data_IF_264786443894
#
_entry.id   IF_264786443894
#
_cell.length_a   1.000
_cell.length_b   1.000
_cell.length_c   1.000
_cell.angle_alpha   90.00
_cell.angle_beta   90.00
_cell.angle_gamma   90.00
#
_symmetry.space_group_name_H-M   'P 1'
#
loop_
_entity.id
_entity.type
_entity.pdbx_description
1 polymer ?
#
# COMPACT_ATOMS: atom_id res chain seq x y z
N UNK A 1 12.53 6.00 -27.07
CA UNK A 1 13.35 7.02 -27.37
C UNK A 1 12.87 8.65 -27.12
N UNK A 2 13.69 9.18 -26.28
CA UNK A 2 13.00 10.71 -25.92
C UNK A 2 12.89 11.51 -26.57
N UNK A 3 12.25 12.32 -27.17
CA UNK A 3 11.40 13.09 -27.84
C UNK A 3 11.33 14.58 -27.55
N UNK A 4 11.88 15.61 -28.23
CA UNK A 4 11.65 16.98 -27.52
C UNK A 4 11.03 18.00 -28.99
N UNK A 5 10.13 18.26 -28.81
CA UNK A 5 9.62 19.24 -30.05
C UNK A 5 10.39 20.41 -30.13
N UNK A 6 10.85 20.84 -30.88
CA UNK A 6 11.59 22.52 -31.08
C UNK A 6 10.39 23.22 -32.13
N UNK A 7 9.52 24.39 -31.00
CA UNK A 7 8.85 25.49 -31.84
C UNK A 7 9.20 26.35 -32.26
N UNK A 8 9.76 26.61 -33.41
CA UNK A 8 10.61 28.31 -33.86
C UNK A 8 10.44 28.63 -35.34
N UNK A 9 10.18 29.73 -35.57
CA UNK A 9 9.79 29.84 -36.95
C UNK A 9 10.94 30.23 -37.41
N UNK A 10 12.70 29.81 -37.26
CA UNK A 10 13.79 30.27 -38.00
C UNK A 10 13.96 28.97 -37.71
N UNK A 11 14.60 28.45 -39.40
CA UNK A 11 14.64 27.16 -39.45
C UNK A 11 16.20 27.20 -38.95
N UNK A 12 16.97 27.81 -39.07
CA UNK A 12 18.58 27.81 -38.52
C UNK A 12 18.54 27.03 -37.04
N UNK A 13 17.50 27.88 -36.10
CA UNK A 13 18.09 27.59 -34.90
C UNK A 13 16.93 25.94 -34.35
N UNK A 14 15.98 25.81 -35.41
CA UNK A 14 15.69 24.19 -35.46
C UNK A 14 16.61 23.52 -35.54
N UNK A 15 17.60 23.95 -36.42
CA UNK A 15 18.63 22.91 -37.34
C UNK A 15 19.98 23.14 -36.08
N UNK A 16 20.13 24.07 -35.39
CA UNK A 16 20.85 23.79 -34.91
C UNK A 16 20.80 23.29 -33.09
N UNK A 17 19.25 23.67 -32.83
CA UNK A 17 19.01 22.40 -31.24
C UNK A 17 18.71 21.17 -32.02
N UNK A 18 18.07 21.13 -33.44
CA UNK A 18 18.24 19.35 -33.76
C UNK A 18 19.59 18.98 -33.72
N UNK A 19 20.99 19.32 -34.12
CA UNK A 19 22.02 18.68 -33.86
C UNK A 19 22.17 18.25 -32.58
N UNK A 20 21.97 19.78 -31.33
CA UNK A 20 22.66 19.34 -30.37
C UNK A 20 21.89 18.08 -29.63
N UNK A 21 20.75 18.00 -29.57
CA UNK A 21 20.29 16.76 -29.14
C UNK A 21 20.34 15.52 -30.06
N UNK A 22 20.14 15.77 -31.33
CA UNK A 22 20.67 14.52 -32.01
C UNK A 22 22.43 13.75 -31.50
N UNK A 23 23.20 14.17 -31.29
CA UNK A 23 24.38 13.75 -30.61
C UNK A 23 24.01 13.32 -28.81
N UNK A 24 22.88 13.89 -28.48
CA UNK A 24 22.96 13.09 -27.35
C UNK A 24 21.78 12.20 -27.28
N UNK A 25 21.51 11.56 -28.46
CA UNK A 25 20.19 10.06 -28.42
C UNK A 25 18.83 10.68 -28.20
N UNK A 26 18.75 11.90 -28.57
CA UNK A 26 17.23 12.50 -28.12
C UNK A 26 16.70 12.97 -29.85
N UNK A 27 15.86 12.60 -29.75
CA UNK A 27 15.39 12.58 -31.06
C UNK A 27 14.50 13.87 -31.14
N UNK A 28 14.52 15.02 -31.78
CA UNK A 28 14.22 16.38 -31.94
C UNK A 28 12.73 16.01 -33.57
N UNK A 29 11.98 16.82 -33.07
CA UNK A 29 10.54 17.29 -33.96
C UNK A 29 11.10 18.81 -34.08
N UNK A 30 11.32 19.27 -35.81
CA UNK A 30 10.79 20.71 -35.27
C UNK A 30 9.29 21.27 -36.15
N UNK A 31 8.84 21.94 -35.79
CA UNK A 31 7.24 22.94 -35.90
C UNK A 31 7.93 24.50 -36.19
N UNK A 32 7.21 24.91 -37.42
CA UNK A 32 8.10 26.08 -37.97
C UNK A 32 6.73 27.16 -37.63
N UNK A 33 5.80 26.71 -37.12
CA UNK A 33 4.65 27.46 -36.40
C UNK A 33 4.10 27.00 -35.09
N UNK A 34 2.92 28.18 -34.44
CA UNK A 34 3.07 27.37 -33.25
C UNK A 34 1.60 25.87 -33.86
N UNK A 35 0.65 26.43 -35.10
CA UNK A 35 -0.24 25.20 -35.20
C UNK A 35 0.07 24.14 -35.75
N UNK A 36 1.61 24.07 -36.20
CA UNK A 36 2.23 22.54 -36.51
C UNK A 36 3.07 22.34 -35.35
N UNK A 37 3.16 23.01 -34.49
CA UNK A 37 3.52 22.30 -32.90
C UNK A 37 2.19 22.13 -32.32
N UNK A 38 1.15 22.52 -32.26
CA UNK A 38 0.06 21.72 -31.59
C UNK A 38 -0.59 20.54 -32.18
N UNK A 39 -0.55 20.37 -33.49
CA UNK A 39 -0.62 19.18 -34.54
C UNK A 39 0.01 18.38 -33.93
N UNK A 40 1.30 18.34 -33.72
CA UNK A 40 2.61 17.21 -33.66
C UNK A 40 2.11 17.05 -32.08
N UNK A 41 1.95 17.44 -31.01
CA UNK A 41 1.54 17.09 -29.99
C UNK A 41 0.38 16.54 -29.60
N UNK A 42 -0.71 16.45 -30.34
CA UNK A 42 -1.62 15.37 -30.95
C UNK A 42 -1.14 13.97 -31.71
N UNK A 43 -0.55 14.05 -32.27
CA UNK A 43 -0.30 12.98 -33.26
C UNK A 43 1.22 12.02 -32.65
N UNK A 44 1.74 12.60 -31.97
CA UNK A 44 3.35 12.85 -31.73
C UNK A 44 3.58 12.16 -29.92
N UNK A 45 4.28 11.62 -29.55
CA UNK A 45 4.73 11.55 -28.39
C UNK A 45 5.99 12.29 -28.24
N UNK A 46 5.63 13.57 -27.10
CA UNK A 46 6.73 14.54 -27.31
C UNK A 46 7.13 14.17 -25.54
N UNK A 47 8.40 14.31 -25.13
CA UNK A 47 8.60 14.22 -23.93
C UNK A 47 9.06 15.77 -22.84
N UNK A 48 9.51 16.66 -24.34
CA UNK A 48 10.04 18.04 -23.56
C UNK A 48 9.69 18.93 -24.86
N UNK A 49 8.99 19.97 -24.64
CA UNK A 49 9.11 21.05 -25.41
C UNK A 49 9.65 21.71 -25.80
N UNK A 50 10.66 22.96 -26.23
CA UNK A 50 11.31 24.00 -26.44
C UNK A 50 10.46 24.81 -27.57
N UNK A 51 10.20 25.93 -27.53
CA UNK A 51 9.52 27.00 -27.90
C UNK A 51 10.14 28.42 -27.56
N UNK A 52 10.07 29.13 -29.26
CA UNK A 52 10.19 30.74 -29.20
C UNK A 52 8.90 31.08 -28.61
N UNK A 53 9.20 32.61 -28.31
CA UNK A 53 8.62 33.23 -27.71
C UNK A 53 7.82 34.33 -28.48
N UNK A 54 8.74 34.60 -29.99
CA UNK A 54 8.08 35.48 -31.19
C UNK A 54 8.37 34.37 -31.83
N UNK A 55 7.30 34.04 -32.82
CA UNK A 55 7.35 33.56 -34.25
C UNK A 55 7.03 34.46 -35.43
N UNK A 56 6.88 35.66 -35.37
CA UNK A 56 6.80 36.98 -36.94
C UNK A 56 7.66 37.94 -36.40
N UNK A 57 8.97 38.47 -37.87
CA UNK A 57 10.10 39.17 -37.52
C UNK A 57 9.83 40.74 -36.54
N UNK A 58 8.68 40.97 -36.90
CA UNK A 58 8.05 42.43 -36.77
C UNK A 58 7.68 42.71 -35.07
N UNK A 59 7.37 41.64 -34.19
CA UNK A 59 7.12 41.49 -33.34
C UNK A 59 7.77 40.99 -31.98
N UNK A 60 8.06 41.89 -31.30
CA UNK A 60 8.99 41.62 -29.96
C UNK A 60 8.44 41.45 -28.83
N UNK A 61 6.86 41.40 -28.75
CA UNK A 61 6.21 41.55 -27.65
C UNK A 61 6.04 40.30 -27.03
N UNK A 62 5.91 39.16 -27.59
CA UNK A 62 6.13 37.87 -26.53
C UNK A 62 4.67 37.32 -26.58
N UNK A 63 3.26 37.65 -26.97
CA UNK A 63 2.51 37.75 -26.72
C UNK A 63 2.35 36.14 -27.38
N UNK A 64 2.28 35.86 -28.85
CA UNK A 64 2.03 34.71 -29.30
C UNK A 64 2.91 33.34 -29.05
N UNK A 65 3.94 33.60 -27.97
CA UNK A 65 4.80 32.62 -27.15
C UNK A 65 3.86 32.46 -26.07
N UNK A 66 3.22 33.26 -25.53
CA UNK A 66 2.38 33.48 -24.30
C UNK A 66 1.39 32.63 -24.31
N UNK A 67 0.47 32.77 -25.90
CA UNK A 67 -0.75 32.07 -26.15
C UNK A 67 -0.08 30.76 -26.55
N UNK A 68 0.72 30.19 -27.10
CA UNK A 68 1.22 29.21 -27.53
C UNK A 68 1.51 28.35 -26.33
N UNK A 69 2.29 28.85 -25.23
CA UNK A 69 3.02 27.80 -23.80
C UNK A 69 0.67 28.00 -22.71
N UNK A 70 0.32 28.83 -22.91
CA UNK A 70 -1.33 28.79 -22.09
C UNK A 70 -1.77 27.56 -22.90
N UNK A 71 -1.97 27.51 -24.44
CA UNK A 71 -2.38 26.64 -25.23
C UNK A 71 -2.08 25.02 -24.89
N UNK A 72 -0.64 24.53 -24.98
CA UNK A 72 -0.27 23.90 -24.68
C UNK A 72 -0.45 23.42 -23.12
N UNK A 73 -0.60 24.51 -22.02
CA UNK A 73 -0.51 23.96 -20.57
C UNK A 73 -2.22 23.68 -20.90
N UNK A 74 -3.16 24.45 -20.77
CA UNK A 74 -4.62 23.85 -21.02
C UNK A 74 -4.69 22.62 -21.06
N UNK A 75 -3.68 21.54 -22.62
CA UNK A 75 -4.27 20.14 -22.82
C UNK A 75 -3.24 19.00 -22.47
N UNK A 76 -1.80 19.74 -21.93
CA UNK A 76 -0.98 18.83 -21.58
C UNK A 76 -0.12 19.90 -19.98
N UNK A 77 -1.31 19.71 -18.93
CA UNK A 77 -0.40 20.19 -17.61
C UNK A 77 0.97 19.45 -16.92
N UNK A 78 1.49 19.06 -17.61
CA UNK A 78 2.43 17.79 -16.95
C UNK A 78 3.71 17.88 -18.13
N UNK A 79 3.03 18.28 -19.62
CA UNK A 79 4.53 18.42 -20.41
C UNK A 79 5.41 19.56 -19.99
N UNK A 80 6.56 19.42 -19.82
CA UNK A 80 7.67 20.41 -19.65
C UNK A 80 8.34 21.31 -20.68
N UNK A 81 7.99 22.70 -20.27
CA UNK A 81 8.19 23.82 -21.46
C UNK A 81 9.37 24.23 -21.27
N UNK A 82 10.50 24.61 -22.06
CA UNK A 82 11.57 25.82 -22.36
C UNK A 82 11.18 26.58 -22.77
N UNK A 83 11.10 27.87 -22.50
CA UNK A 83 11.19 29.16 -23.49
C UNK A 83 12.05 29.49 -24.23
N UNK A 84 12.37 29.93 -24.95
CA UNK A 84 13.65 30.67 -26.15
C UNK A 84 13.13 32.00 -26.13
N UNK A 85 13.95 32.99 -24.98
CA UNK A 85 13.68 34.12 -25.15
C UNK A 85 15.24 35.01 -25.75
N UNK A 86 14.81 36.36 -26.58
CA UNK A 86 15.30 37.11 -26.60
C UNK A 86 15.78 37.81 -25.39
N UNK A 87 17.22 38.86 -24.86
CA UNK A 87 17.51 39.36 -23.77
C UNK A 87 16.19 40.38 -23.33
N UNK A 88 15.39 40.90 -23.69
CA UNK A 88 14.80 41.92 -23.67
C UNK A 88 13.32 41.77 -22.90
N UNK A 89 13.01 40.73 -22.25
CA UNK A 89 11.26 40.10 -21.51
C UNK A 89 11.51 39.28 -20.37
N UNK A 90 12.62 39.53 -19.10
CA UNK A 90 13.03 38.88 -18.44
C UNK A 90 12.25 38.56 -17.40
N UNK A 91 10.97 39.62 -17.07
CA UNK A 91 10.02 40.07 -16.35
C UNK A 91 8.87 39.31 -16.58
N UNK A 92 8.45 38.88 -18.31
CA UNK A 92 7.54 37.77 -18.47
C UNK A 92 8.36 36.52 -18.50
N UNK A 93 9.58 35.88 -18.82
CA UNK A 93 9.60 34.88 -18.62
C UNK A 93 9.30 34.40 -17.08
N UNK A 94 9.68 34.87 -15.89
CA UNK A 94 9.51 34.68 -14.41
C UNK A 94 8.10 34.50 -14.70
N UNK A 95 7.86 35.66 -14.90
CA UNK A 95 5.64 35.66 -14.62
C UNK A 95 5.48 33.64 -15.24
N UNK A 96 5.99 33.52 -16.41
CA UNK A 96 5.51 32.41 -17.38
C UNK A 96 6.25 31.19 -16.56
N UNK A 97 7.34 30.88 -15.48
CA UNK A 97 7.69 30.00 -14.88
C UNK A 97 6.94 29.69 -13.80
N UNK A 98 6.44 30.89 -13.18
CA UNK A 98 5.20 31.23 -11.86
C UNK A 98 3.85 30.27 -12.24
N UNK A 99 3.46 30.71 -13.69
CA UNK A 99 2.95 29.97 -14.60
C UNK A 99 2.61 28.52 -15.18
N UNK A 100 3.90 27.92 -14.46
CA UNK A 100 4.44 26.48 -14.59
C UNK A 100 5.16 26.13 -15.89
N UNK A 101 6.01 27.48 -16.62
CA UNK A 101 7.08 27.31 -17.32
C UNK A 101 8.51 26.20 -16.75
N UNK A 102 8.70 25.03 -17.25
CA UNK A 102 9.67 24.38 -16.64
C UNK A 102 11.47 25.13 -16.71
N UNK A 103 11.93 25.87 -17.38
CA UNK A 103 12.66 26.61 -17.78
C UNK A 103 12.73 27.79 -18.64
N UNK A 104 13.78 28.63 -18.61
CA UNK A 104 13.48 29.69 -19.69
C UNK A 104 14.87 29.62 -20.78
N UNK A 105 15.69 30.42 -21.32
CA UNK A 105 17.34 29.95 -22.01
C UNK A 105 16.70 31.13 -23.11
N UNK A 106 18.21 31.95 -22.93
CA UNK A 106 18.04 33.04 -23.82
C UNK A 106 19.07 33.06 -24.66
N UNK A 107 18.50 33.68 -25.90
CA UNK A 107 18.98 33.38 -27.48
C UNK A 107 20.28 34.39 -26.93
N UNK A 108 21.77 34.51 -27.35
CA UNK A 108 22.24 32.56 -27.93
C UNK A 108 22.48 32.08 -26.79
N UNK A 109 21.88 30.89 -26.75
CA UNK A 109 22.49 30.06 -25.62
C UNK A 109 23.53 29.33 -25.46
N UNK A 110 23.74 28.65 -24.01
CA UNK A 110 24.73 27.64 -23.86
C UNK A 110 24.53 26.46 -24.05
N UNK A 111 25.04 25.87 -24.59
CA UNK A 111 24.79 24.38 -25.19
C UNK A 111 25.01 23.27 -24.14
N UNK A 112 25.73 23.87 -23.39
CA UNK A 112 25.96 22.93 -21.98
C UNK A 112 24.87 22.87 -21.02
N UNK A 113 24.32 24.17 -20.84
CA UNK A 113 22.88 24.65 -19.97
C UNK A 113 21.86 24.25 -20.70
N UNK A 114 21.43 24.01 -21.95
CA UNK A 114 20.44 23.78 -22.64
C UNK A 114 20.27 21.99 -22.93
N UNK A 115 21.55 21.61 -23.03
CA UNK A 115 21.14 19.84 -22.95
C UNK A 115 21.03 19.44 -21.47
N UNK A 116 21.57 19.79 -20.26
CA UNK A 116 21.37 19.76 -18.87
C UNK A 116 19.95 19.97 -18.53
N UNK A 117 19.69 21.22 -18.98
CA UNK A 117 17.85 21.53 -18.74
C UNK A 117 17.66 20.70 -19.36
N UNK A 118 17.60 19.92 -20.62
CA UNK A 118 16.94 19.30 -21.08
C UNK A 118 16.57 17.77 -20.70
N UNK A 119 18.09 17.47 -20.29
CA UNK A 119 18.17 15.89 -19.50
C UNK A 119 17.52 15.50 -18.53
N UNK A 120 17.55 16.50 -17.52
CA UNK A 120 17.08 16.92 -16.11
C UNK A 120 15.36 16.79 -16.81
N UNK A 121 14.60 17.68 -17.10
CA UNK A 121 13.62 17.67 -17.71
C UNK A 121 12.93 16.25 -18.16
N UNK A 122 13.97 15.45 -19.71
CA UNK A 122 13.18 14.19 -19.64
C UNK A 122 13.45 13.58 -18.49
N UNK A 123 13.98 13.54 -17.64
CA UNK A 123 14.19 12.23 -16.35
C UNK A 123 13.27 12.66 -15.40
N UNK A 124 12.41 13.70 -15.35
CA UNK A 124 11.76 14.15 -14.48
C UNK A 124 10.04 13.46 -15.51
N UNK A 125 9.75 13.58 -17.07
CA UNK A 125 9.16 13.39 -17.23
C UNK A 125 8.57 11.70 -17.57
N UNK A 126 9.93 11.07 -17.80
CA UNK A 126 9.79 9.34 -18.02
C UNK A 126 9.53 9.28 -16.69
N UNK A 127 10.04 9.40 -14.95
CA UNK A 127 10.09 9.36 -14.08
C UNK A 127 8.31 9.56 -13.56
N UNK A 128 7.87 10.32 -13.92
CA UNK A 128 6.35 10.89 -13.82
C UNK A 128 5.41 10.41 -14.47
N UNK A 129 5.80 9.49 -15.43
CA UNK A 129 4.89 9.15 -16.69
C UNK A 129 5.13 7.62 -16.30
N UNK A 130 6.16 6.62 -15.89
CA UNK A 130 6.58 5.67 -14.67
C UNK A 130 5.64 5.02 -13.60
N UNK A 131 5.37 6.29 -12.77
CA UNK A 131 4.43 6.63 -11.79
C UNK A 131 2.98 6.48 -11.98
N UNK A 132 2.78 7.27 -12.94
CA UNK A 132 1.74 7.51 -13.72
C UNK A 132 0.73 6.11 -14.40
N UNK A 133 1.50 5.54 -15.31
CA UNK A 133 1.38 4.44 -15.67
C UNK A 133 1.29 3.11 -14.56
N UNK A 134 1.78 3.08 -13.56
CA UNK A 134 1.95 2.08 -12.40
C UNK A 134 0.46 2.25 -11.72
N UNK A 135 0.24 3.47 -11.26
CA UNK A 135 -0.57 4.59 -10.45
C UNK A 135 -2.19 3.44 -11.96
N UNK A 136 -2.08 3.44 -13.10
CA UNK A 136 -3.24 3.42 -13.70
C UNK A 136 -3.05 2.01 -14.05
N UNK A 137 -2.11 1.17 -14.04
CA UNK A 137 -2.22 -0.55 -14.19
C UNK A 137 -2.88 -0.81 -12.79
N UNK A 138 -2.51 -0.43 -11.67
CA UNK A 138 -3.01 -0.66 -10.02
C UNK A 138 -4.55 -0.52 -10.09
N UNK A 139 -5.05 0.85 -10.86
CA UNK A 139 -6.27 0.61 -10.82
C UNK A 139 -6.92 -0.07 -11.89
N UNK A 140 -6.31 -0.15 -13.13
CA UNK A 140 -7.50 -1.38 -14.01
C UNK A 140 -7.25 -2.81 -13.41
N UNK A 141 -6.56 -2.78 -12.74
CA UNK A 141 -6.25 -4.20 -11.65
C UNK A 141 -7.26 -4.32 -10.84
N UNK A 142 -7.30 -3.30 -10.06
CA UNK A 142 -8.56 -3.15 -8.99
C UNK A 142 -9.79 -3.56 -9.42
N UNK A 143 -10.45 -2.43 -10.67
CA UNK A 143 -11.27 -2.35 -11.51
C UNK A 143 -11.81 -4.19 -12.32
N UNK A 144 -10.43 -5.17 -12.74
CA UNK A 144 -11.40 -6.03 -13.15
C UNK A 144 -11.41 -6.89 -12.03
N UNK A 145 -10.64 -6.99 -10.98
CA UNK A 145 -10.91 -8.20 -9.63
C UNK A 145 -12.61 -7.75 -9.13
N UNK A 146 -13.38 -6.34 -9.22
CA UNK A 146 -14.32 -6.21 -8.63
C UNK A 146 -15.21 -6.57 -10.04
N UNK A 147 -15.08 -6.50 -11.26
CA UNK A 147 -15.81 -6.83 -11.85
C UNK A 147 -16.04 -8.41 -12.01
N UNK A 148 -14.60 -9.18 -11.60
CA UNK A 148 -14.81 -10.71 -11.60
C UNK A 148 -15.06 -11.19 -10.33
N UNK A 149 -15.31 -10.87 -9.73
CA UNK A 149 -15.79 -11.09 -8.03
C UNK A 149 -16.38 -10.67 -7.41
N UNK A 150 -17.04 -10.99 -5.97
CA UNK A 150 -18.21 -10.19 -5.18
C UNK A 150 -17.08 -9.75 -4.45
N UNK A 151 -16.76 -8.85 -3.81
CA UNK A 151 -15.85 -7.92 -3.05
C UNK A 151 -16.46 -7.28 -2.06
N UNK A 152 -17.91 -7.15 -1.95
CA UNK A 152 -19.02 -6.02 -1.65
C UNK A 152 -18.34 -6.39 0.34
N UNK A 153 -18.29 -4.24 0.67
CA UNK A 153 -17.79 -4.38 2.01
C UNK A 153 -16.12 -4.41 2.22
N UNK A 154 -15.23 -4.83 0.96
CA UNK A 154 -14.39 -4.54 1.17
C UNK A 154 -13.64 -3.34 0.23
N UNK A 155 -12.42 -2.54 0.82
CA UNK A 155 -12.22 -1.27 0.74
C UNK A 155 -10.75 -1.52 0.60
N UNK A 156 -10.05 -1.66 -0.69
CA UNK A 156 -8.60 -1.39 -0.74
C UNK A 156 -8.02 -0.42 -1.87
N UNK A 157 -6.29 -0.32 -2.07
CA UNK A 157 -5.96 0.38 -2.89
C UNK A 157 -4.53 -0.16 -3.20
N UNK A 158 -3.56 -0.81 -2.33
CA UNK A 158 -2.73 -1.34 -1.87
C UNK A 158 -2.58 -2.52 -3.26
N UNK A 159 -1.43 -2.80 -3.49
CA UNK A 159 -0.94 -4.09 -4.72
C UNK A 159 -0.98 -5.26 -3.90
N UNK A 160 -0.67 -5.24 -2.01
CA UNK A 160 -0.38 -6.12 -1.30
C UNK A 160 -1.72 -6.11 -0.98
N UNK A 161 -2.74 -5.79 -0.62
CA UNK A 161 -4.55 -6.32 -0.23
C UNK A 161 -4.88 -6.87 -1.96
N UNK A 162 -4.22 -6.44 -3.10
CA UNK A 162 -5.16 -6.83 -4.59
C UNK A 162 -4.80 -8.08 -4.50
N UNK A 163 -3.26 -8.74 -4.77
CA UNK A 163 -2.59 -9.92 -4.58
C UNK A 163 -3.33 -11.21 -3.62
N UNK A 164 -3.71 -10.60 -2.06
CA UNK A 164 -4.46 -11.20 -1.27
C UNK A 164 -5.47 -11.76 -1.91
N UNK A 165 -6.33 -10.68 -2.47
CA UNK A 165 -7.77 -10.95 -2.99
C UNK A 165 -7.95 -11.83 -3.96
N UNK A 166 -6.86 -11.28 -4.46
CA UNK A 166 -7.16 -12.35 -6.18
C UNK A 166 -6.31 -13.75 -5.69
N UNK A 167 -5.33 -13.75 -5.08
CA UNK A 167 -5.70 -15.71 -3.89
C UNK A 167 -7.07 -16.16 -3.26
N UNK A 168 -7.38 -14.99 -2.59
CA UNK A 168 -8.98 -15.49 -2.11
C UNK A 168 -10.24 -16.21 -2.67
N UNK A 169 -9.90 -15.23 -3.93
CA UNK A 169 -11.07 -15.21 -5.15
C UNK A 169 -10.85 -16.76 -6.06
N UNK A 170 -9.56 -16.75 -6.51
CA UNK A 170 -9.16 -18.45 -6.94
C UNK A 170 -9.18 -19.39 -6.37
N UNK A 171 -9.13 -19.47 -4.95
CA UNK A 171 -9.57 -20.33 -4.13
C UNK A 171 -10.61 -20.68 -4.12
N UNK A 172 -11.21 -19.29 -3.41
CA UNK A 172 -12.92 -19.52 -3.68
C UNK A 172 -13.80 -20.33 -4.51
N UNK A 173 -13.03 -21.17 -5.29
CA UNK A 173 -13.51 -22.05 -6.37
C UNK A 173 -13.58 -23.63 -6.11
N UNK A 174 -12.50 -23.72 -5.38
CA UNK A 174 -12.20 -24.96 -4.76
C UNK A 174 -13.06 -25.04 -3.26
N UNK A 175 -12.96 -26.76 -3.12
CA UNK A 175 -13.48 -26.94 -1.42
C UNK A 175 -12.44 -27.45 -0.60
N UNK A 176 -11.14 -27.01 -1.10
CA UNK A 176 -9.86 -26.98 -0.04
C UNK A 176 -10.37 -26.30 1.01
N UNK A 177 -9.51 -26.88 2.04
CA UNK A 177 -9.55 -25.88 3.50
C UNK A 177 -8.09 -24.54 3.32
N UNK A 178 -8.59 -23.38 3.98
CA UNK A 178 -8.00 -22.57 3.80
C UNK A 178 -8.05 -22.03 4.88
N UNK A 179 -6.47 -21.41 5.38
CA UNK A 179 -6.23 -20.95 6.62
C UNK A 179 -5.59 -19.48 6.26
N UNK A 180 -6.40 -18.61 6.64
CA UNK A 180 -6.12 -17.11 6.51
C UNK A 180 -5.03 -16.59 7.80
N UNK A 181 -4.29 -16.76 7.19
CA UNK A 181 -2.94 -15.70 8.88
C UNK A 181 -2.96 -14.32 8.23
N UNK A 182 -2.70 -13.44 9.72
CA UNK A 182 -2.33 -12.02 9.54
C UNK A 182 -2.45 -11.31 11.00
N UNK A 183 -2.10 -10.46 11.00
CA UNK A 183 -2.45 -9.58 12.59
C UNK A 183 -3.68 -9.17 13.06
N UNK A 184 -4.04 -9.34 14.49
CA UNK A 184 -5.23 -8.47 14.80
C UNK A 184 -5.51 -7.74 13.94
N UNK A 185 -7.17 -7.61 13.57
CA UNK A 185 -7.76 -6.51 13.41
C UNK A 185 -7.22 -5.98 11.67
N UNK A 186 -6.98 -6.91 11.33
CA UNK A 186 -6.05 -6.57 9.75
C UNK A 186 -7.30 -7.00 8.60
N UNK A 187 -8.36 -7.78 9.13
CA UNK A 187 -9.79 -7.95 8.23
C UNK A 187 -10.09 -9.86 7.74
N UNK A 188 -9.55 -10.77 8.47
CA UNK A 188 -9.49 -11.78 8.17
C UNK A 188 -10.41 -12.19 7.75
N UNK A 189 -11.75 -12.02 8.61
CA UNK A 189 -13.06 -12.46 8.93
C UNK A 189 -13.62 -11.92 7.69
N UNK A 190 -13.23 -10.84 6.79
CA UNK A 190 -13.62 -10.03 5.58
C UNK A 190 -13.45 -10.95 4.40
N UNK A 191 -12.28 -11.02 4.64
CA UNK A 191 -11.50 -12.14 3.70
C UNK A 191 -12.12 -13.58 3.41
N UNK A 192 -12.33 -14.33 4.98
CA UNK A 192 -13.29 -15.83 4.62
C UNK A 192 -14.77 -15.31 4.07
N UNK A 193 -15.42 -14.12 4.24
CA UNK A 193 -16.76 -13.98 3.93
C UNK A 193 -16.39 -13.99 2.39
N UNK A 194 -15.73 -13.26 1.88
CA UNK A 194 -15.68 -12.94 0.57
C UNK A 194 -15.25 -14.63 -0.19
N UNK A 195 -14.28 -15.16 0.45
CA UNK A 195 -14.36 -16.72 -0.01
C UNK A 195 -15.22 -17.45 -0.03
N UNK A 196 -16.19 -17.05 0.74
CA UNK A 196 -17.89 -17.99 0.54
C UNK A 196 -18.59 -17.37 -0.01
N UNK A 197 -18.27 -15.68 -0.32
CA UNK A 197 -19.29 -15.00 -1.85
C UNK A 197 -18.97 -15.71 -2.95
N UNK A 198 -17.58 -16.43 -2.69
CA UNK A 198 -17.08 -16.16 -4.49
C UNK A 198 -17.52 -18.04 -4.56
N UNK A 199 -17.52 -18.75 -3.57
CA UNK A 199 -17.42 -20.14 -3.88
C UNK A 199 -18.45 -20.81 -4.19
N UNK A 200 -18.71 -22.28 -4.29
CA UNK A 200 -19.87 -23.00 -4.75
C UNK A 200 -21.19 -23.09 -3.63
N UNK A 201 -20.03 -22.81 -2.63
CA UNK A 201 -21.08 -22.70 -1.34
C UNK A 201 -22.04 -22.18 -0.93
N UNK A 202 -21.83 -20.51 -1.95
CA UNK A 202 -22.07 -19.09 -1.68
C UNK A 202 -23.82 -18.96 -1.21
N UNK A 203 -24.43 -20.01 -1.81
CA UNK A 203 -26.21 -20.38 -1.06
C UNK A 203 -26.41 -21.07 0.34
N UNK A 204 -25.37 -21.74 0.97
CA UNK A 204 -25.09 -21.95 2.33
C UNK A 204 -25.62 -20.85 2.86
N UNK A 205 -25.19 -21.01 4.68
CA UNK A 205 -24.91 -20.42 5.80
C UNK A 205 -23.59 -20.18 5.66
N UNK A 206 -22.90 -18.88 5.85
CA UNK A 206 -21.79 -18.36 6.59
C UNK A 206 -22.03 -18.16 7.79
N UNK A 207 -20.86 -19.13 8.65
CA UNK A 207 -21.05 -19.19 9.91
C UNK A 207 -20.08 -19.17 10.52
N UNK A 208 -20.22 -18.05 11.33
CA UNK A 208 -18.36 -17.83 11.69
C UNK A 208 -18.39 -18.34 13.05
N UNK A 209 -17.32 -18.26 14.03
CA UNK A 209 -16.83 -19.00 15.67
C UNK A 209 -16.05 -18.59 15.94
N UNK A 210 -15.49 -17.56 17.25
CA UNK A 210 -14.17 -16.92 17.15
C UNK A 210 -13.84 -18.05 18.45
N UNK A 211 -12.96 -18.66 18.21
CA UNK A 211 -12.62 -20.06 19.02
C UNK A 211 -11.56 -19.55 20.79
N UNK A 212 -11.55 -18.09 20.38
CA UNK A 212 -10.53 -17.81 21.52
C UNK A 212 -12.02 -17.07 22.22
N UNK A 213 -13.33 -16.87 21.86
CA UNK A 213 -14.22 -15.99 23.08
C UNK A 213 -14.88 -16.79 24.17
N UNK A 214 -14.85 -17.98 24.32
CA UNK A 214 -15.33 -18.92 25.17
C UNK A 214 -14.35 -19.82 25.59
N UNK A 215 -14.29 -20.83 27.05
CA UNK A 215 -13.52 -21.74 27.40
C UNK A 215 -13.56 -23.39 26.66
N UNK A 216 -12.67 -23.98 26.75
CA UNK A 216 -12.37 -24.91 26.18
C UNK A 216 -13.60 -25.66 25.77
N UNK A 217 -14.03 -26.33 26.87
CA UNK A 217 -15.44 -26.81 27.11
C UNK A 217 -16.81 -26.18 26.38
N UNK A 218 -16.87 -24.99 26.68
CA UNK A 218 -17.96 -24.53 25.82
C UNK A 218 -17.71 -24.21 24.35
N UNK A 219 -16.53 -23.60 23.76
CA UNK A 219 -16.21 -23.86 22.46
C UNK A 219 -16.41 -25.32 21.78
N UNK A 220 -16.16 -26.67 22.42
CA UNK A 220 -16.59 -27.55 21.90
C UNK A 220 -17.74 -27.69 22.31
N UNK A 221 -18.75 -27.63 22.71
CA UNK A 221 -20.50 -27.45 23.03
C UNK A 221 -20.91 -26.98 21.83
N UNK A 222 -19.80 -25.47 21.80
CA UNK A 222 -20.27 -24.44 20.38
C UNK A 222 -20.58 -25.37 19.26
N UNK A 223 -19.49 -25.45 18.71
CA UNK A 223 -19.07 -26.33 17.64
C UNK A 223 -20.02 -27.74 17.42
N UNK A 224 -19.84 -28.39 18.28
CA UNK A 224 -20.23 -29.64 17.70
C UNK A 224 -21.48 -30.10 18.20
N UNK A 225 -22.51 -28.85 19.28
CA UNK A 225 -23.14 -29.09 19.91
C UNK A 225 -23.27 -30.12 21.43
N UNK A 226 -24.40 -30.18 22.05
CA UNK A 226 -24.44 -31.19 23.18
C UNK A 226 -26.27 -31.21 23.31
N UNK A 227 -25.86 -32.75 23.99
CA UNK A 227 -26.96 -32.71 24.47
C UNK A 227 -27.46 -32.81 25.74
N UNK A 228 -28.81 -32.92 26.73
CA UNK A 228 -28.81 -32.33 27.94
C UNK A 228 -28.04 -33.09 28.98
N UNK A 229 -27.33 -32.49 29.68
CA UNK A 229 -26.35 -32.65 30.67
C UNK A 229 -25.21 -33.43 30.45
N UNK A 230 -24.78 -33.04 29.07
CA UNK A 230 -23.41 -32.81 28.46
C UNK A 230 -22.61 -32.54 29.13
N UNK A 231 -22.84 -31.40 30.05
CA UNK A 231 -22.04 -30.69 31.12
C UNK A 231 -22.49 -29.38 32.15
N UNK A 232 -22.20 -29.13 32.84
CA UNK A 232 -22.71 -28.64 34.43
C UNK A 232 -23.52 -26.97 33.17
N UNK A 233 -24.58 -26.83 33.25
CA UNK A 233 -25.35 -26.36 33.09
C UNK A 233 -26.02 -26.50 31.47
N UNK A 234 -26.08 -27.80 30.74
CA UNK A 234 -26.66 -27.82 29.51
C UNK A 234 -28.04 -28.74 29.99
N UNK A 235 -28.56 -27.84 30.25
CA UNK A 235 -30.10 -28.05 30.86
C UNK A 235 -31.22 -28.51 29.44
N UNK A 236 -30.76 -28.46 28.28
CA UNK A 236 -31.30 -28.92 27.29
C UNK A 236 -30.50 -29.06 25.82
N UNK A 237 -30.56 -30.15 24.97
CA UNK A 237 -29.84 -30.58 23.43
C UNK A 237 -29.94 -29.25 22.71
N UNK A 238 -28.72 -28.52 22.50
CA UNK A 238 -28.34 -27.75 21.61
C UNK A 238 -27.80 -28.00 20.75
N UNK A 239 -27.70 -27.44 18.94
CA UNK A 239 -27.10 -27.38 17.88
C UNK A 239 -25.57 -27.30 17.46
N UNK A 240 -25.10 -27.46 17.41
CA UNK A 240 -23.69 -27.65 17.43
C UNK A 240 -23.50 -26.40 15.55
N UNK A 241 -22.53 -25.56 15.85
CA UNK A 241 -22.22 -24.71 14.66
C UNK A 241 -21.70 -25.94 13.01
N UNK A 242 -21.89 -26.93 13.39
CA UNK A 242 -21.11 -27.55 12.00
C UNK A 242 -22.58 -28.11 11.44
N UNK A 243 -23.51 -27.78 12.85
CA UNK A 243 -24.72 -28.59 11.92
C UNK A 243 -25.79 -27.35 11.50
N UNK A 244 -25.79 -26.07 12.35
CA UNK A 244 -25.71 -25.05 11.69
C UNK A 244 -25.10 -24.25 10.02
N UNK A 245 -24.03 -25.08 9.42
CA UNK A 245 -23.45 -25.04 8.73
C UNK A 245 -23.39 -25.59 7.76
N UNK A 246 -24.15 -26.73 7.87
CA UNK A 246 -24.40 -27.96 6.80
C UNK A 246 -24.50 -27.51 5.41
N UNK A 247 -24.09 -27.62 4.61
CA UNK A 247 -24.14 -27.48 3.09
C UNK A 247 -23.92 -25.82 2.53
N UNK A 248 -23.04 -25.23 3.70
CA UNK A 248 -22.37 -23.77 4.00
C UNK A 248 -21.11 -24.10 4.23
N UNK A 249 -20.35 -23.27 4.47
CA UNK A 249 -19.15 -22.75 4.98
C UNK A 249 -19.01 -22.24 6.94
N UNK A 250 -18.26 -22.96 7.11
CA UNK A 250 -17.82 -22.73 8.63
C UNK A 250 -16.08 -21.96 8.96
N UNK A 251 -16.29 -20.69 9.03
CA UNK A 251 -15.27 -19.75 9.39
C UNK A 251 -14.70 -20.01 10.90
N UNK A 252 -13.83 -20.53 11.65
CA UNK A 252 -13.31 -20.54 12.55
C UNK A 252 -11.95 -19.44 12.27
N UNK A 253 -12.52 -18.48 13.26
CA UNK A 253 -11.42 -17.35 13.53
C UNK A 253 -10.82 -18.23 15.18
N UNK A 254 -9.02 -17.48 15.16
CA UNK A 254 -8.23 -17.75 16.04
C UNK A 254 -8.24 -19.49 16.49
N UNK A 255 -8.00 -19.63 15.43
CA UNK A 255 -7.96 -21.76 15.63
C UNK A 255 -6.88 -21.96 16.68
N UNK A 256 -5.98 -21.43 16.61
CA UNK A 256 -4.70 -21.57 18.02
C UNK A 256 -5.05 -21.71 19.02
N UNK A 257 -6.24 -21.10 19.60
CA UNK A 257 -7.04 -21.11 21.20
C UNK A 257 -7.95 -22.59 20.72
N UNK A 258 -8.07 -23.33 20.10
CA UNK A 258 -8.61 -24.63 20.03
C UNK A 258 -8.11 -25.69 20.75
N UNK A 259 -8.79 -26.34 22.01
CA UNK A 259 -8.27 -27.26 22.92
C UNK A 259 -7.72 -28.46 22.23
N UNK A 260 -7.10 -29.40 22.18
CA UNK A 260 -6.74 -30.34 21.77
C UNK A 260 -7.53 -31.32 21.73
N UNK A 261 -8.30 -31.84 22.67
CA UNK A 261 -9.34 -32.65 22.80
C UNK A 261 -10.34 -31.79 20.96
N UNK A 262 -10.67 -30.92 21.50
CA UNK A 262 -11.31 -29.60 20.00
C UNK A 262 -10.74 -29.89 18.89
N UNK A 263 -9.50 -29.86 18.77
CA UNK A 263 -8.43 -30.09 17.50
C UNK A 263 -8.99 -31.71 16.56
N UNK A 264 -8.67 -32.56 17.90
CA UNK A 264 -8.87 -34.00 17.58
C UNK A 264 -10.61 -34.21 17.06
N UNK A 265 -11.18 -33.41 17.56
CA UNK A 265 -12.99 -33.64 16.81
C UNK A 265 -12.67 -33.32 15.76
N UNK A 266 -12.14 -31.42 15.46
CA UNK A 266 -12.12 -31.65 14.22
C UNK A 266 -11.35 -31.83 13.14
N UNK A 267 -10.28 -32.52 13.73
CA UNK A 267 -9.41 -33.23 12.11
C UNK A 267 -10.33 -34.19 11.93
N UNK A 268 -11.22 -35.12 12.80
CA UNK A 268 -11.96 -35.94 12.25
C UNK A 268 -13.32 -35.77 11.35
N UNK A 269 -13.66 -34.20 11.73
CA UNK A 269 -14.68 -33.18 10.79
C UNK A 269 -14.22 -33.56 9.55
N UNK A 270 -13.00 -33.21 9.44
CA UNK A 270 -12.22 -32.34 8.21
C UNK A 270 -12.28 -33.98 7.22
N UNK A 271 -11.87 -34.61 8.04
CA UNK A 271 -11.24 -36.10 7.21
C UNK A 271 -12.57 -36.63 6.86
N UNK A 272 -13.72 -37.02 7.38
CA UNK A 272 -14.69 -38.13 7.24
C UNK A 272 -16.25 -37.33 7.36
N UNK A 273 -16.37 -35.80 7.37
CA UNK A 273 -17.69 -35.16 7.37
C UNK A 273 -18.19 -35.50 8.64
N UNK A 274 -17.53 -36.80 9.74
CA UNK A 274 -18.30 -36.96 11.33
C UNK A 274 -17.94 -36.86 12.12
N UNK A 275 -19.08 -36.11 13.17
CA UNK A 275 -18.76 -36.35 14.51
C UNK A 275 -20.44 -36.39 15.57
N UNK A 276 -20.12 -36.20 16.71
CA UNK A 276 -20.55 -36.89 17.83
C UNK A 276 -21.18 -35.17 18.70
N UNK A 277 -22.28 -35.16 18.89
CA UNK A 277 -22.72 -34.10 19.76
C UNK A 277 -22.00 -34.35 21.61
N UNK A 278 -21.75 -33.39 22.15
CA UNK A 278 -20.93 -33.66 23.79
C UNK A 278 -22.01 -34.29 24.31
N UNK A 279 -21.94 -35.11 24.97
CA UNK A 279 -22.67 -36.39 25.64
C UNK A 279 -23.30 -37.37 24.58
N UNK A 280 -23.17 -37.38 23.41
CA UNK A 280 -24.22 -38.38 22.53
C UNK A 280 -22.94 -39.51 22.08
N UNK A 281 -23.37 -40.38 21.82
CA UNK A 281 -22.87 -41.47 20.89
C UNK A 281 -23.80 -41.62 19.62
N UNK A 282 -24.14 -40.75 19.14
CA UNK A 282 -24.77 -41.15 17.79
C UNK A 282 -24.19 -39.72 17.17
N UNK A 283 -23.31 -40.71 16.05
CA UNK A 283 -22.13 -40.17 14.93
C UNK A 283 -23.54 -39.51 14.08
N UNK A 284 -23.20 -38.04 13.54
CA UNK A 284 -23.92 -36.75 12.59
C UNK A 284 -22.89 -37.00 11.90
N UNK A 285 -23.57 -36.64 10.40
CA UNK A 285 -22.99 -36.22 8.90
C UNK A 285 -22.76 -34.42 8.45
N UNK A 286 -22.03 -33.96 8.30
CA UNK A 286 -22.07 -33.15 7.51
C UNK A 286 -21.30 -32.92 6.27
N UNK A 287 -21.64 -31.91 4.96
CA UNK A 287 -20.88 -31.33 4.55
C UNK A 287 -20.40 -29.87 4.03
N UNK A 288 -19.19 -29.13 5.09
CA UNK A 288 -19.33 -28.23 5.67
C UNK A 288 -17.98 -27.52 4.95
N UNK A 289 -17.99 -26.33 3.94
CA UNK A 289 -16.27 -25.67 3.75
C UNK A 289 -15.58 -25.13 5.23
N UNK A 290 -15.04 -25.57 5.58
CA UNK A 290 -13.91 -24.75 6.37
C UNK A 290 -12.94 -23.80 5.78
N UNK A 291 -13.39 -22.95 6.55
CA UNK A 291 -12.22 -21.54 6.52
C UNK A 291 -11.83 -21.73 8.31
N UNK A 292 -10.26 -21.29 8.52
CA UNK A 292 -9.92 -20.87 9.27
C UNK A 292 -8.85 -19.52 9.58
N UNK A 293 -8.65 -19.03 10.72
CA UNK A 293 -8.14 -17.74 10.70
C UNK A 293 -7.19 -18.20 12.19
N UNK A 294 -5.95 -17.73 12.05
CA UNK A 294 -5.22 -16.77 12.86
C UNK A 294 -3.85 -16.28 12.76
N UNK A 295 -3.82 -15.25 14.26
CA UNK A 295 -2.58 -14.56 14.51
C UNK A 295 -1.61 -15.34 15.12
N UNK A 296 -1.47 -16.58 15.51
CA UNK A 296 -0.68 -17.23 15.81
C UNK A 296 0.26 -17.87 15.17
N UNK A 297 1.93 -17.84 15.81
CA UNK A 297 2.49 -19.23 14.81
C UNK A 297 2.52 -20.36 15.21
N UNK A 298 1.46 -21.16 14.37
CA UNK A 298 0.98 -22.54 14.53
C UNK A 298 2.00 -23.25 14.77
N UNK A 299 3.51 -23.45 14.12
CA UNK A 299 4.55 -23.92 13.44
C UNK A 299 5.26 -24.05 15.27
N UNK A 300 5.27 -22.79 15.94
CA UNK A 300 6.24 -22.78 16.93
C UNK A 300 4.93 -23.23 18.04
N UNK A 301 3.54 -23.54 17.94
CA UNK A 301 2.40 -23.94 18.87
C UNK A 301 2.81 -25.75 18.76
N UNK A 302 3.23 -26.02 17.34
CA UNK A 302 3.55 -27.72 17.12
C UNK A 302 4.08 -27.79 17.74
N UNK A 303 5.51 -27.06 18.13
CA UNK A 303 6.74 -27.52 18.81
C UNK A 303 6.51 -27.32 20.41
N UNK A 304 5.79 -26.66 20.74
CA UNK A 304 5.33 -26.69 21.77
C UNK A 304 4.36 -27.87 22.21
N UNK A 305 4.08 -28.25 21.99
CA UNK A 305 2.81 -29.03 21.78
C UNK A 305 1.52 -28.94 22.17
N UNK A 306 1.04 -28.03 21.83
CA UNK A 306 -0.31 -27.31 22.26
C UNK A 306 -1.02 -27.22 20.89
N UNK A 307 -0.76 -27.36 19.77
CA UNK A 307 -1.19 -27.74 18.64
C UNK A 307 -0.67 -28.67 17.65
N UNK A 308 -1.83 -29.50 17.33
CA UNK A 308 -1.52 -30.63 16.32
C UNK A 308 -1.33 -30.67 15.32
N UNK A 309 0.05 -31.29 14.50
CA UNK A 309 0.48 -31.36 13.23
C UNK A 309 -0.25 -31.63 12.23
N UNK A 310 -0.77 -32.68 12.50
CA UNK A 310 -2.07 -33.55 11.24
C UNK A 310 -3.05 -32.44 11.58
N UNK A 311 -3.48 -31.72 12.23
CA UNK A 311 -4.67 -30.77 12.06
C UNK A 311 -3.76 -29.99 10.94
N UNK A 312 -2.95 -29.18 11.54
CA UNK A 312 -2.37 -28.00 10.72
C UNK A 312 -2.23 -28.17 9.42
N UNK A 313 -1.72 -29.61 8.93
CA UNK A 313 -1.65 -29.79 7.59
C UNK A 313 -3.13 -30.45 6.77
N UNK A 314 -4.36 -30.60 7.56
CA UNK A 314 -5.36 -30.59 7.15
C UNK A 314 -6.10 -28.92 7.07
N UNK A 315 -6.27 -28.37 7.76
CA UNK A 315 -6.10 -27.03 7.72
C UNK A 315 -5.82 -25.77 6.39
N UNK A 316 -3.93 -26.27 6.54
CA UNK A 316 -3.18 -25.38 6.05
C UNK A 316 -3.09 -26.11 4.19
N UNK A 317 -3.77 -26.10 3.47
CA UNK A 317 -4.15 -26.53 2.41
C UNK A 317 -3.32 -25.60 1.28
N UNK A 318 -4.27 -24.49 1.91
CA UNK A 318 -3.38 -23.23 1.04
C UNK A 318 -4.09 -22.40 2.05
N UNK A 319 -2.96 -20.98 1.85
CA UNK A 319 -2.78 -19.90 2.99
C UNK A 319 -2.50 -18.73 2.02
N UNK A 320 -3.61 -17.59 2.81
CA UNK A 320 -4.10 -16.41 2.25
C UNK A 320 -3.46 -15.59 3.37
N UNK A 321 -2.29 -15.21 3.28
CA UNK A 321 -1.56 -14.44 4.27
C UNK A 321 -2.05 -12.68 4.17
N UNK A 322 -2.80 -12.24 5.24
CA UNK A 322 -2.93 -10.51 5.16
C UNK A 322 -1.94 -9.52 5.95
N UNK A 323 -1.79 -9.00 4.67
CA UNK A 323 -0.50 -8.02 5.42
C UNK A 323 -1.31 -6.97 6.57
N UNK A 324 -0.45 -6.56 7.30
CA UNK A 324 -0.54 -5.40 8.42
C UNK A 324 -1.10 -4.05 7.87
N UNK A 325 -1.31 -3.20 8.02
CA UNK A 325 -2.27 -2.46 7.72
C UNK A 325 -0.69 -1.11 7.36
N UNK A 326 0.22 -1.15 8.23
CA UNK A 326 1.49 -0.64 8.14
C UNK A 326 2.51 -1.22 6.25
N UNK A 327 1.67 -2.21 6.38
CA UNK A 327 3.08 -2.78 4.57
C UNK A 327 1.81 -2.09 3.69
N UNK A 328 0.66 -2.05 3.75
CA UNK A 328 -0.18 -1.30 2.81
C UNK A 328 -1.03 0.14 2.94
N UNK A 329 0.01 0.88 3.04
CA UNK A 329 -0.24 2.33 3.36
C UNK A 329 -1.37 2.93 2.70
N UNK A 330 -1.34 2.83 1.29
CA UNK A 330 -2.23 3.17 0.10
C UNK A 330 -3.54 3.00 0.37
N UNK A 331 -3.97 2.01 1.63
CA UNK A 331 -5.04 1.75 1.86
C UNK A 331 -6.18 2.21 3.21
N UNK A 332 -4.84 3.25 3.78
CA UNK A 332 -5.43 3.70 4.87
C UNK A 332 -6.12 4.91 4.45
N UNK A 333 -5.97 5.92 3.61
CA UNK A 333 -7.21 6.97 3.09
C UNK A 333 -8.50 6.21 2.45
N UNK A 334 -8.50 5.61 1.81
CA UNK A 334 -9.62 4.99 1.11
C UNK A 334 -10.50 4.08 2.40
N UNK A 335 -9.73 3.24 3.69
CA UNK A 335 -10.66 2.94 4.31
C UNK A 335 -11.11 4.11 5.43
N UNK A 336 -9.87 5.18 5.74
CA UNK A 336 -10.45 6.17 6.78
C UNK A 336 -12.07 7.03 6.20
N UNK A 337 -12.09 7.26 4.39
CA UNK A 337 -12.70 8.12 3.93
C UNK A 337 -14.34 7.45 4.19
N UNK A 338 -13.92 5.79 3.97
CA UNK A 338 -14.73 4.85 4.02
C UNK A 338 -15.95 4.81 4.86
N UNK A 339 -14.95 4.65 6.48
CA UNK A 339 -15.45 4.95 7.78
C UNK A 339 -16.20 6.32 8.31
N UNK A 340 -15.77 7.50 7.53
CA UNK A 340 -16.61 8.61 7.98
C UNK A 340 -17.59 8.54 6.92
N UNK A 341 -17.92 7.83 5.90
CA UNK A 341 -19.63 7.37 5.20
C UNK A 341 -19.44 9.06 5.57
N UNK A 342 -18.82 9.69 4.74
CA UNK A 342 -19.70 11.67 4.36
C UNK A 342 -19.66 12.41 5.76
N UNK A 343 -19.92 11.82 7.11
CA UNK A 343 -20.23 12.64 7.92
C UNK A 343 -18.90 13.56 8.71
N UNK A 344 -17.96 13.69 8.08
CA UNK A 344 -17.01 14.61 8.06
C UNK A 344 -15.79 14.39 6.54
N UNK A 345 -14.89 15.75 6.98
CA UNK A 345 -14.05 15.42 6.08
C UNK A 345 -12.53 15.47 6.47
N UNK A 346 -11.50 14.73 6.01
CA UNK A 346 -10.21 14.99 6.43
C UNK A 346 -9.28 16.32 6.57
N UNK A 347 -8.99 16.71 7.25
CA UNK A 347 -7.90 17.84 6.74
C UNK A 347 -6.69 17.28 6.29
N UNK A 348 -5.67 18.19 5.59
CA UNK A 348 -4.60 17.97 5.17
C UNK A 348 -3.36 17.00 5.94
N UNK A 349 -3.74 18.01 7.04
CA UNK A 349 -2.68 17.44 8.66
C UNK A 349 -2.95 16.19 9.38
N UNK A 350 -4.51 16.24 9.31
CA UNK A 350 -5.34 14.86 9.93
C UNK A 350 -4.72 13.53 8.61
N UNK A 351 -4.65 13.80 7.13
CA UNK A 351 -3.99 12.34 6.37
C UNK A 351 -2.71 12.33 6.90
N UNK A 352 -2.47 13.65 6.40
CA UNK A 352 -0.36 13.47 7.22
C UNK A 352 0.19 12.39 8.62
N UNK A 353 -0.96 12.89 9.36
CA UNK A 353 -1.05 12.18 10.65
C UNK A 353 -1.62 10.55 10.91
N UNK A 354 -2.62 10.14 9.84
CA UNK A 354 -2.83 8.84 9.48
C UNK A 354 -2.07 7.92 8.21
N UNK A 355 -1.55 8.59 8.06
CA UNK A 355 -0.31 7.93 6.92
C UNK A 355 1.03 7.35 7.89
N UNK A 356 1.10 8.90 8.77
CA UNK A 356 2.77 8.54 9.62
C UNK A 356 2.58 8.20 10.73
N UNK A 357 1.11 6.94 11.20
CA UNK A 357 0.69 5.90 12.52
C UNK A 357 1.40 4.65 11.76
N UNK A 358 2.08 3.95 12.53
CA UNK A 358 1.84 2.07 12.23
C UNK A 358 0.98 1.30 12.60
N UNK A 359 -0.15 1.91 12.90
CA UNK A 359 -1.34 1.19 13.08
C UNK A 359 -1.49 -0.21 13.80
N UNK A 360 -0.96 -0.01 14.84
CA UNK A 360 -0.73 -1.66 15.44
C UNK A 360 -1.98 -2.64 15.45
N UNK A 361 -2.93 -1.63 15.68
CA UNK A 361 -3.98 -2.54 15.68
C UNK A 361 -4.68 -2.37 14.48
N UNK A 362 -4.18 -2.28 13.45
CA UNK A 362 -4.37 -2.54 12.16
C UNK A 362 -5.68 -2.00 11.81
N UNK A 363 -7.23 -2.38 11.07
CA UNK A 363 -8.12 -1.55 10.78
C UNK A 363 -9.27 -1.36 11.16
N UNK A 364 -8.97 -2.59 12.42
CA UNK A 364 -9.78 -2.21 13.84
C UNK A 364 -9.24 -1.07 14.21
N UNK A 365 -8.19 -0.67 14.99
CA UNK A 365 -7.85 0.83 15.34
C UNK A 365 -7.80 1.82 14.13
N UNK A 366 -7.97 1.60 13.37
CA UNK A 366 -8.49 2.81 12.61
C UNK A 366 -9.50 3.35 12.35
N UNK A 367 -10.33 2.37 12.42
CA UNK A 367 -11.93 2.41 12.30
C UNK A 367 -12.46 2.90 13.37
N UNK A 368 -11.75 2.38 14.61
CA UNK A 368 -12.26 2.96 15.88
C UNK A 368 -11.61 4.63 16.01
N UNK A 369 -10.54 4.73 16.18
CA UNK A 369 -9.97 6.40 15.39
C UNK A 369 -11.06 7.36 14.89
N UNK A 370 -11.05 6.73 13.53
CA UNK A 370 -11.69 7.80 12.62
C UNK A 370 -13.20 7.70 12.84
N UNK A 371 -13.76 6.72 13.96
CA UNK A 371 -15.16 7.02 14.49
C UNK A 371 -15.29 7.83 15.19
N UNK A 372 -14.48 8.44 16.64
CA UNK A 372 -14.29 8.90 17.31
C UNK A 372 -13.98 10.05 16.67
N UNK A 373 -13.40 10.68 15.58
CA UNK A 373 -12.56 11.59 15.39
C UNK A 373 -14.17 12.27 14.71
N UNK A 374 -14.82 11.80 13.61
CA UNK A 374 -15.96 12.00 13.54
C UNK A 374 -16.62 12.57 14.06
N UNK A 375 -17.41 11.74 15.60
CA UNK A 375 -18.30 11.93 16.86
C UNK A 375 -17.81 13.30 17.55
N UNK A 376 -16.39 14.23 16.99
CA UNK A 376 -15.72 15.08 17.58
C UNK A 376 -15.51 16.32 16.95
N UNK A 377 -15.28 15.79 15.47
CA UNK A 377 -15.17 17.32 14.75
C UNK A 377 -15.97 18.32 14.99
N UNK A 378 -15.31 19.49 15.15
CA UNK A 378 -16.12 20.83 14.84
C UNK A 378 -16.20 21.11 12.92
N UNK A 379 -17.42 21.69 13.04
CA UNK A 379 -17.84 22.39 11.83
C UNK A 379 -17.45 21.29 10.49
N UNK A 380 -17.70 19.97 10.57
CA UNK A 380 -17.21 19.04 9.95
C UNK A 380 -16.33 18.72 9.02
N UNK A 381 -15.12 19.04 9.66
CA UNK A 381 -13.43 18.77 9.68
C UNK A 381 -12.79 18.27 10.64
N UNK A 382 -12.27 17.40 10.58
CA UNK A 382 -11.09 16.45 11.27
C UNK A 382 -9.95 17.32 11.44
N UNK A 383 -9.32 17.60 12.23
CA UNK A 383 -7.93 17.86 12.99
C UNK A 383 -6.87 16.62 12.84
N UNK A 384 -5.98 16.57 13.68
CA UNK A 384 -5.05 15.43 14.11
C UNK A 384 -5.38 15.27 15.39
N UNK A 385 -5.29 16.52 15.95
CA UNK A 385 -6.10 16.16 17.81
C UNK A 385 -7.18 15.40 18.19
N UNK A 386 -8.28 15.29 16.75
CA UNK A 386 -9.29 14.45 16.92
C UNK A 386 -8.92 13.12 17.14
N UNK A 387 -8.15 13.00 16.08
CA UNK A 387 -7.43 11.57 15.89
C UNK A 387 -7.07 10.67 17.20
N UNK A 388 -6.73 11.74 17.72
CA UNK A 388 -6.22 11.31 19.06
C UNK A 388 -5.03 9.81 19.10
N UNK A 389 -4.71 9.78 18.22
CA UNK A 389 -3.20 8.89 17.91
C UNK A 389 -2.04 9.02 19.16
N UNK A 390 -2.17 8.09 19.60
CA UNK A 390 -0.89 7.74 20.60
C UNK A 390 0.29 8.60 19.67
N UNK A 391 1.14 9.36 20.83
CA UNK A 391 2.14 10.09 20.49
C UNK A 391 2.75 9.09 20.48
N UNK A 392 3.55 8.30 19.71
CA UNK A 392 4.61 7.34 19.57
C UNK A 392 5.51 8.46 19.99
N UNK A 393 5.90 8.43 21.41
CA UNK A 393 7.07 9.12 21.14
C UNK A 393 8.19 8.80 20.79
N UNK A 394 9.25 9.65 20.55
CA UNK A 394 10.79 9.36 19.42
C UNK A 394 10.96 7.62 19.65
N UNK A 395 9.86 6.97 19.00
CA UNK A 395 10.05 5.50 19.17
C UNK A 395 11.95 5.64 18.45
N UNK A 396 12.14 4.99 19.55
CA UNK A 396 13.83 4.60 19.99
C UNK A 396 13.24 3.34 18.45
N UNK A 397 13.60 3.77 17.31
CA UNK A 397 13.97 2.88 16.52
C UNK A 397 15.06 1.91 16.40
N UNK A 398 14.99 0.76 17.29
CA UNK A 398 16.18 0.25 17.70
C UNK A 398 16.80 -0.34 16.32
N UNK A 399 17.26 0.48 15.60
CA UNK A 399 18.19 -0.11 14.64
C UNK A 399 19.06 -1.30 15.31
N UNK A 400 18.28 -2.66 14.78
CA UNK A 400 18.98 -3.44 15.27
C UNK A 400 20.56 -3.45 14.99
N UNK A 401 20.70 -2.27 13.92
CA UNK A 401 21.82 -2.60 13.21
C UNK A 401 22.58 -1.46 14.03
N UNK A 402 21.95 -0.95 14.61
CA UNK A 402 22.77 0.01 15.44
C UNK A 402 23.64 -0.25 16.60
N UNK A 403 24.83 -0.05 16.42
CA UNK A 403 25.87 -0.67 17.99
C UNK A 403 25.21 0.47 19.16
N UNK A 404 24.94 -0.23 20.24
CA UNK A 404 24.65 0.21 21.15
C UNK A 404 25.79 0.64 21.84
N UNK A 405 25.82 1.55 22.97
CA UNK A 405 26.49 2.43 23.45
C UNK A 405 27.76 1.70 24.37
N UNK A 406 27.39 0.68 24.48
CA UNK A 406 28.31 -0.42 25.15
C UNK A 406 29.48 -1.27 23.79
N UNK A 407 28.61 -1.47 22.91
CA UNK A 407 29.19 -1.70 21.76
C UNK A 407 30.09 -1.18 21.11
N UNK A 408 29.94 0.14 21.75
CA UNK A 408 30.90 1.38 21.01
C UNK A 408 32.05 1.66 21.57
N UNK A 409 31.17 1.80 23.00
CA UNK A 409 32.76 1.62 24.07
C UNK A 409 33.52 0.40 24.21
N UNK A 410 33.18 -0.57 24.27
CA UNK A 410 33.75 -2.08 23.78
C UNK A 410 34.79 -2.06 22.46
N UNK A 411 34.10 -1.37 21.23
CA UNK A 411 35.41 -1.72 20.06
C UNK A 411 36.45 -0.38 20.11
N UNK A 412 35.62 0.72 20.62
CA UNK A 412 36.95 1.66 21.07
C UNK A 412 37.71 1.36 21.92
N UNK A 413 37.81 0.42 22.77
CA UNK A 413 38.91 -0.28 24.08
C UNK A 413 39.84 -1.21 23.26
N UNK A 414 38.83 -1.92 22.63
CA UNK A 414 39.99 -3.12 21.73
C UNK A 414 40.80 -2.08 20.02
N UNK A 415 40.23 -0.83 20.15
CA UNK A 415 41.11 -0.50 19.16
C UNK A 415 42.14 0.52 19.56
N UNK A 416 42.29 0.59 20.80
CA UNK A 416 43.32 1.00 21.65
C UNK A 416 42.87 2.91 21.47
N UNK A 417 41.37 3.26 21.49
CA UNK A 417 41.12 4.95 21.21
C UNK A 417 40.99 4.89 19.76
N UNK A 418 41.59 4.62 18.83
CA UNK A 418 41.89 4.52 17.50
C UNK A 418 40.56 4.73 16.95
N UNK A 419 39.91 5.71 16.83
CA UNK A 419 38.62 5.83 15.90
C UNK A 419 38.11 5.21 15.01
N UNK A 420 39.58 5.24 13.82
CA UNK A 420 39.18 4.63 12.40
C UNK A 420 39.17 3.14 12.45
N UNK A 421 40.11 2.48 13.53
CA UNK A 421 39.82 1.05 13.73
C UNK A 421 38.55 1.01 14.56
N UNK A 422 38.15 1.17 15.00
CA UNK A 422 37.07 1.18 15.83
C UNK A 422 35.10 1.16 15.17
N UNK A 423 35.33 2.04 14.31
CA UNK A 423 34.93 2.25 13.19
C UNK A 423 34.66 1.11 11.95
N UNK A 424 35.62 0.97 11.91
CA UNK A 424 35.59 -0.72 10.48
C UNK A 424 35.05 -2.11 11.42
N UNK A 425 35.90 -1.93 12.80
CA UNK A 425 35.35 -3.25 13.43
C UNK A 425 33.88 -2.75 13.92
N UNK A 426 33.03 -2.12 13.69
CA UNK A 426 31.38 -1.67 14.07
C UNK A 426 30.80 -1.67 12.45
N UNK A 427 31.77 -1.83 11.27
CA UNK A 427 30.99 -1.69 10.14
C UNK A 427 30.67 -0.08 9.80
N UNK A 428 30.95 0.95 10.17
CA UNK A 428 30.43 2.70 10.11
C UNK A 428 31.59 3.22 9.56
N UNK A 429 31.57 4.49 9.07
CA UNK A 429 32.18 5.15 8.67
C UNK A 429 32.75 6.07 9.48
N UNK A 430 34.00 6.55 9.87
CA UNK A 430 34.79 7.51 10.76
C UNK A 430 33.50 8.41 11.61
N UNK A 431 33.16 9.50 10.55
CA UNK A 431 32.13 10.46 10.86
C UNK A 431 30.69 10.10 11.07
N UNK A 432 30.04 8.80 11.01
CA UNK A 432 29.08 8.00 11.22
C UNK A 432 29.56 7.77 12.55
N UNK A 433 30.64 7.20 13.54
CA UNK A 433 31.25 6.91 14.68
C UNK A 433 30.97 8.21 15.50
N UNK A 434 31.68 9.07 14.84
CA UNK A 434 31.92 10.38 15.74
C UNK A 434 30.48 11.00 16.27
N UNK A 435 29.22 10.64 15.50
CA UNK A 435 28.15 11.18 15.45
C UNK A 435 27.77 10.65 17.02
N UNK A 436 28.05 9.57 16.99
CA UNK A 436 27.26 8.18 18.13
C UNK A 436 28.12 8.64 19.16
N UNK A 437 29.75 8.70 19.24
CA UNK A 437 29.97 9.02 20.34
C UNK A 437 29.56 10.40 21.12
N UNK A 438 29.11 11.34 20.44
CA UNK A 438 29.32 12.97 20.82
C UNK A 438 27.43 12.14 21.26
N UNK A 439 26.42 11.71 20.79
CA UNK A 439 25.36 11.57 21.36
C UNK A 439 25.44 10.58 22.48
N UNK A 440 26.62 9.28 22.53
CA UNK A 440 26.26 8.38 24.13
C UNK A 440 27.30 9.72 25.18
N UNK A 441 27.76 10.69 24.37
CA UNK A 441 28.60 11.41 25.78
C UNK A 441 30.04 10.43 25.69
N UNK A 442 30.55 10.17 24.68
CA UNK A 442 31.90 9.60 24.62
C UNK A 442 32.72 10.02 23.74
N UNK A 443 32.72 11.82 24.38
CA UNK A 443 33.77 12.90 23.08
C UNK A 443 35.01 12.64 24.23
N UNK A 444 35.98 12.56 23.86
CA UNK A 444 37.47 12.54 24.52
C UNK A 444 37.39 13.69 25.33
N UNK A 445 38.06 13.45 26.62
CA UNK A 445 39.11 14.49 27.21
C UNK A 445 40.33 14.58 26.38
#
# INVERSE_FOLDING_TARGET
MRTVLIIDDNPAVGEALSLALSLHEIRPLIALTPEQGLAMLESERIDVVIQDMNFTADTTSGEEGIALFRAIRQRHTDLPVILLTAWTHLETAVELVKAGAADYLAKPWDDAKLLATVENLLELSESTREVARARNERRRRREDLQRRYDLDGIVFASEAMARTLELACQVARSEVPVLITGPNGAGKERIAAIVHANSGARRGAFIAVNCGALPGELIEAELFGAEAGAYTGANKAREGRFELADGGTLFLDEIGNLSLSGQVKLLRVLETGQFERLGSGRTRHVKVRVLSATNADLKAMIRAGTFREDLYYRLNVIEVNLPPLAERIDDILPLAEFFLDGRAELGDAARDALLSYPWPGNVRELKNAIERAALLAHDGRIAPEQLNLPQLGPSVVRNLDEPSRESVEAALEKAGGVVSRAAQALGLSRQALYRRMERYGLAQA
#
